data_IF_256962614793
#
_entry.id   IF_256962614793
#
_cell.length_a   1.000
_cell.length_b   1.000
_cell.length_c   1.000
_cell.angle_alpha   90.00
_cell.angle_beta   90.00
_cell.angle_gamma   90.00
#
_symmetry.space_group_name_H-M   'P 1'
#
loop_
_entity.id
_entity.type
_entity.pdbx_description
1 polymer ?
#
# COMPACT_ATOMS: atom_id res chain seq x y z
N UNK A 1 -16.72 -12.22 -10.61
CA UNK A 1 -16.08 -13.14 -9.39
C UNK A 1 -16.41 -12.41 -8.69
N UNK A 2 -16.97 -12.32 -7.92
CA UNK A 2 -17.11 -11.36 -6.29
C UNK A 2 -16.23 -12.10 -5.51
N UNK A 3 -14.64 -11.63 -5.88
CA UNK A 3 -13.50 -11.69 -5.00
C UNK A 3 -13.85 -11.54 -3.39
N UNK A 4 -13.53 -12.86 -2.34
CA UNK A 4 -13.94 -12.41 -1.09
C UNK A 4 -13.09 -11.40 -0.68
N UNK A 5 -13.58 -11.54 0.68
CA UNK A 5 -13.06 -10.20 1.37
C UNK A 5 -11.85 -10.21 1.70
N UNK A 6 -11.27 -11.40 2.50
CA UNK A 6 -10.31 -12.47 2.49
C UNK A 6 -9.24 -12.23 1.43
N UNK A 7 -9.44 -12.84 0.53
CA UNK A 7 -8.65 -12.34 -0.85
C UNK A 7 -8.35 -11.04 -1.15
N UNK A 8 -8.94 -9.89 -1.32
CA UNK A 8 -9.14 -8.56 -1.53
C UNK A 8 -8.04 -8.02 -0.34
N UNK A 9 -7.95 -8.79 0.60
CA UNK A 9 -7.33 -8.20 2.07
C UNK A 9 -5.53 -8.91 1.64
N UNK A 10 -5.58 -10.08 1.17
CA UNK A 10 -4.57 -10.62 1.05
C UNK A 10 -3.66 -9.55 -0.20
N UNK A 11 -4.64 -9.43 -1.17
CA UNK A 11 -4.00 -8.71 -2.50
C UNK A 11 -3.94 -7.77 -1.93
N UNK A 12 -4.08 -6.96 -1.12
CA UNK A 12 -3.99 -5.69 -0.65
C UNK A 12 -2.62 -5.92 -0.20
N UNK A 13 -1.97 -6.86 0.92
CA UNK A 13 -0.93 -6.98 1.62
C UNK A 13 0.18 -7.60 0.82
N UNK A 14 -0.15 -8.51 -0.31
CA UNK A 14 0.83 -8.92 -1.74
C UNK A 14 1.13 -7.37 -2.44
N UNK A 15 0.15 -6.50 -2.65
CA UNK A 15 0.58 -5.04 -2.97
C UNK A 15 1.60 -4.25 -2.56
N UNK A 16 1.00 -4.52 -1.42
CA UNK A 16 2.17 -3.33 -0.36
C UNK A 16 3.42 -4.21 -0.12
N UNK A 17 3.80 -5.46 -0.03
CA UNK A 17 4.80 -6.03 -0.46
C UNK A 17 6.26 -5.60 -1.40
N UNK A 18 5.08 -6.05 -2.63
CA UNK A 18 5.63 -5.38 -3.94
C UNK A 18 5.67 -4.00 -4.53
N UNK A 19 5.09 -3.32 -3.93
CA UNK A 19 5.35 -1.93 -3.84
C UNK A 19 6.77 -1.34 -3.77
N UNK A 20 7.54 -0.60 -4.87
CA UNK A 20 8.76 0.06 -3.93
C UNK A 20 8.66 1.08 -3.36
N UNK A 21 8.77 1.14 -2.30
CA UNK A 21 8.43 2.50 -1.36
C UNK A 21 9.38 3.47 -1.43
N UNK A 22 10.03 4.26 -3.04
CA UNK A 22 10.34 5.53 -3.42
C UNK A 22 9.71 6.67 -2.46
N UNK A 23 10.27 7.93 -2.27
CA UNK A 23 9.79 8.68 -1.71
C UNK A 23 9.08 9.73 -3.18
N UNK A 24 9.96 9.43 -4.00
CA UNK A 24 9.54 9.74 -5.33
C UNK A 24 8.04 10.02 -5.91
N UNK A 25 7.57 8.20 -5.70
CA UNK A 25 6.15 8.41 -6.03
C UNK A 25 5.46 8.71 -5.13
N UNK A 26 5.96 9.21 -4.04
CA UNK A 26 4.68 9.96 -2.90
C UNK A 26 3.84 10.94 -3.49
N UNK A 27 4.60 11.64 -4.18
CA UNK A 27 4.04 12.90 -4.98
C UNK A 27 2.91 12.75 -6.28
N UNK A 28 2.80 11.78 -7.05
CA UNK A 28 2.28 11.23 -8.02
C UNK A 28 1.14 10.14 -7.51
N UNK A 29 1.55 9.00 -6.24
CA UNK A 29 0.78 7.82 -6.05
C UNK A 29 0.53 8.05 -4.58
N UNK A 30 -0.86 8.00 -4.04
CA UNK A 30 -0.98 8.36 -2.69
C UNK A 30 -0.91 6.62 -2.30
N UNK A 31 -0.99 5.51 -2.88
CA UNK A 31 -0.54 4.30 -2.18
C UNK A 31 0.33 4.23 -1.72
N UNK A 32 1.91 5.01 -1.54
CA UNK A 32 2.86 4.82 -1.18
C UNK A 32 2.71 5.48 0.24
N UNK A 33 2.15 6.62 0.13
CA UNK A 33 1.53 7.31 1.38
C UNK A 33 0.53 6.34 2.33
N UNK A 34 -0.29 6.05 1.59
CA UNK A 34 -0.88 4.72 2.57
C UNK A 34 -0.45 3.21 2.71
N UNK A 35 0.20 2.70 2.09
CA UNK A 35 1.09 1.63 2.46
C UNK A 35 1.85 1.97 4.16
N UNK A 36 3.09 2.95 3.60
CA UNK A 36 3.65 3.69 4.66
C UNK A 36 2.91 3.83 6.16
N UNK A 37 1.38 4.37 6.24
CA UNK A 37 0.97 5.24 7.16
C UNK A 37 0.33 3.49 7.58
N UNK A 38 0.00 2.33 7.20
CA UNK A 38 -0.26 1.25 7.33
C UNK A 38 0.61 0.28 8.11
N UNK A 39 1.89 0.49 7.85
CA UNK A 39 3.10 -0.24 8.36
C UNK A 39 3.66 0.67 9.73
N UNK A 40 3.69 2.03 9.62
CA UNK A 40 3.47 2.73 10.90
C UNK A 40 2.82 2.23 11.98
N UNK A 41 0.89 2.62 11.60
CA UNK A 41 0.13 1.75 12.41
C UNK A 41 0.17 0.54 13.10
N UNK A 42 0.71 -0.40 12.18
CA UNK A 42 0.59 -2.01 12.52
C UNK A 42 1.74 -2.02 13.68
N UNK A 43 2.81 -0.87 13.47
CA UNK A 43 3.97 -0.89 14.44
C UNK A 43 3.88 -0.22 15.49
N UNK A 44 2.84 1.49 15.42
CA UNK A 44 2.81 2.21 16.50
C UNK A 44 0.88 1.93 17.24
N UNK A 45 0.45 1.59 17.04
CA UNK A 45 -1.10 1.07 17.17
C UNK A 45 -1.04 0.14 18.35
N UNK A 46 -0.31 -1.32 18.09
CA UNK A 46 -0.49 -2.04 19.31
C UNK A 46 0.21 -1.46 20.83
N UNK A 47 1.20 -0.49 20.59
CA UNK A 47 1.55 0.14 22.07
C UNK A 47 0.72 1.03 22.14
N UNK A 48 0.22 1.66 21.20
CA UNK A 48 -0.34 2.70 21.96
C UNK A 48 -1.72 2.34 22.40
N UNK A 49 -2.64 1.45 21.73
CA UNK A 49 -3.85 0.38 22.22
C UNK A 49 -3.56 -0.07 23.70
N UNK A 50 -2.21 -0.63 24.07
CA UNK A 50 -2.34 -1.12 25.51
C UNK A 50 -1.96 0.34 26.08
N UNK A 51 -1.24 1.91 26.01
CA UNK A 51 -1.51 2.82 26.88
C UNK A 51 -2.42 3.32 26.77
N UNK A 52 -3.43 3.35 25.84
CA UNK A 52 -4.21 3.86 26.08
C UNK A 52 -5.45 2.97 26.47
N UNK A 53 -5.71 1.78 26.82
CA UNK A 53 -6.09 0.95 27.74
C UNK A 53 -5.94 0.68 29.20
N UNK A 54 -4.39 0.88 29.64
CA UNK A 54 -3.67 1.37 31.09
C UNK A 54 -4.36 2.54 31.20
N UNK A 55 -4.33 4.10 30.35
CA UNK A 55 -4.37 5.20 30.90
C UNK A 55 -6.26 5.23 31.24
N UNK A 56 -6.97 4.64 30.62
CA UNK A 56 -8.50 5.07 30.68
C UNK A 56 -8.70 3.85 32.13
N UNK A 57 -8.01 2.61 32.23
CA UNK A 57 -8.12 1.71 33.35
C UNK A 57 -7.83 2.69 34.86
N UNK A 58 -6.33 3.44 34.53
CA UNK A 58 -5.72 3.96 35.60
C UNK A 58 -6.96 5.19 35.70
N UNK A 59 -7.22 6.08 35.03
CA UNK A 59 -8.27 6.98 35.83
C UNK A 59 -10.06 6.74 35.75
N UNK A 60 -10.48 6.01 34.90
CA UNK A 60 -11.48 5.70 35.10
C UNK A 60 -11.90 4.17 35.47
N UNK A 61 -11.34 3.42 36.60
CA UNK A 61 -11.39 2.21 36.87
C UNK A 61 -11.89 1.43 36.17
N UNK A 62 -11.74 -0.17 37.10
CA UNK A 62 -12.61 -1.26 36.03
C UNK A 62 -13.98 -1.06 35.39
N UNK A 63 -15.08 -0.30 35.61
CA UNK A 63 -15.85 0.36 35.47
C UNK A 63 -15.81 0.67 33.95
N UNK A 64 -14.89 0.98 33.37
CA UNK A 64 -14.75 1.59 31.95
C UNK A 64 -13.86 0.31 30.95
N UNK A 65 -13.91 -0.50 31.39
CA UNK A 65 -13.14 -2.28 30.35
C UNK A 65 -13.91 -2.00 29.27
N UNK A 66 -15.39 -1.81 29.23
CA UNK A 66 -15.81 -2.37 27.95
C UNK A 66 -15.66 -0.94 26.75
N UNK A 67 -15.75 0.08 27.11
CA UNK A 67 -15.35 1.47 26.26
C UNK A 67 -14.27 1.00 25.77
N UNK A 68 -13.18 0.78 27.25
CA UNK A 68 -11.66 0.70 26.99
C UNK A 68 -11.34 -0.48 25.73
N UNK A 69 -11.98 -1.28 26.06
CA UNK A 69 -11.98 -2.14 25.19
C UNK A 69 -12.45 -1.99 23.26
N UNK A 70 -13.79 -1.71 23.39
CA UNK A 70 -14.04 -1.23 21.98
C UNK A 70 -13.30 -0.13 21.67
N UNK A 71 -12.69 0.80 22.58
CA UNK A 71 -11.57 1.83 21.73
C UNK A 71 -9.92 1.18 21.11
N UNK A 72 -9.67 0.22 21.89
CA UNK A 72 -8.65 -0.41 20.79
C UNK A 72 -9.15 -1.55 19.98
N UNK A 73 -9.94 -2.27 20.06
CA UNK A 73 -10.43 -2.82 18.89
C UNK A 73 -10.31 -1.80 17.54
N UNK A 74 -10.96 -0.85 18.17
CA UNK A 74 -11.64 0.39 16.96
C UNK A 74 -9.89 0.69 16.20
N UNK A 75 -9.25 1.21 17.10
CA UNK A 75 -7.80 1.63 16.67
C UNK A 75 -7.49 0.36 16.10
N UNK A 76 -6.93 -0.84 16.24
CA UNK A 76 -6.86 -1.83 15.54
C UNK A 76 -7.54 -2.76 14.10
N UNK A 77 -8.67 -1.69 14.12
CA UNK A 77 -9.33 -2.25 12.81
C UNK A 77 -8.75 -0.89 11.53
N UNK A 78 -8.26 -0.09 12.31
CA UNK A 78 -7.76 1.42 11.06
C UNK A 78 -6.61 0.73 10.14
N UNK A 79 -5.49 -0.42 10.62
CA UNK A 79 -5.25 -0.62 9.58
C UNK A 79 -5.61 -1.57 8.67
N UNK A 80 -6.32 -2.81 9.27
CA UNK A 80 -7.23 -3.16 8.13
C UNK A 80 -8.01 -2.74 6.98
N UNK A 81 -8.45 -1.82 7.76
CA UNK A 81 -9.63 -0.70 6.47
C UNK A 81 -8.44 -0.22 5.22
N UNK A 82 -6.95 0.24 5.75
CA UNK A 82 -5.94 0.43 4.62
C UNK A 82 -5.56 -0.73 3.82
N UNK A 83 -5.80 -1.79 4.38
CA UNK A 83 -5.02 -3.24 3.47
C UNK A 83 -6.25 -3.48 2.60
N UNK A 84 -7.31 -2.93 2.96
CA UNK A 84 -8.68 -3.15 1.90
C UNK A 84 -8.68 -2.44 0.68
N UNK A 85 -8.59 -1.31 1.56
CA UNK A 85 -8.67 -0.06 0.03
C UNK A 85 -7.69 -0.76 -0.75
N UNK A 86 -6.29 -0.63 -0.56
CA UNK A 86 -5.06 -0.93 -1.39
C UNK A 86 -5.22 -2.14 -2.05
N UNK A 87 -6.32 -3.21 -1.50
CA UNK A 87 -6.64 -4.65 -2.44
C UNK A 87 -7.35 -4.20 -3.40
N UNK A 88 -8.85 -3.04 -3.15
CA UNK A 88 -9.46 -2.67 -3.77
C UNK A 88 -8.87 -1.70 -5.00
N UNK A 89 -7.43 -1.47 -4.68
CA UNK A 89 -7.00 -0.73 -5.49
C UNK A 89 -6.26 -1.15 -6.58
N UNK A 90 -5.84 -1.67 -6.29
CA UNK A 90 -4.28 -3.12 -7.06
C UNK A 90 -5.29 -3.44 -8.08
N UNK A 91 -6.58 -4.25 -7.77
CA UNK A 91 -7.42 -4.59 -8.79
C UNK A 91 -8.04 -3.46 -10.02
N UNK A 92 -8.07 -2.18 -9.47
CA UNK A 92 -8.73 -1.15 -10.52
C UNK A 92 -7.51 -1.02 -11.81
N UNK A 93 -8.41 -0.73 -12.82
CA UNK A 93 -7.75 -0.61 -14.31
C UNK A 93 -6.89 0.74 -14.14
N UNK A 94 -5.77 0.74 -14.70
CA UNK A 94 -5.36 2.27 -14.74
C UNK A 94 -6.00 2.90 -15.71
N UNK A 95 -5.70 4.69 -15.26
CA UNK A 95 -6.59 5.84 -16.05
C UNK A 95 -5.47 5.74 -17.41
N UNK A 96 -6.48 6.13 -18.30
CA UNK A 96 -5.68 6.27 -19.56
C UNK A 96 -3.92 7.33 -19.09
N UNK A 97 -4.10 8.30 -18.38
CA UNK A 97 -2.81 9.19 -18.10
C UNK A 97 -1.88 8.61 -17.83
N UNK A 98 -2.33 7.29 -16.47
CA UNK A 98 -1.26 6.16 -16.37
C UNK A 98 -0.86 5.26 -16.77
N UNK A 99 -1.56 4.99 -17.85
CA UNK A 99 -1.32 3.61 -19.06
C UNK A 99 -0.18 4.28 -20.09
N UNK A 100 -0.26 6.07 -19.98
CA UNK A 100 1.08 6.75 -21.05
C UNK A 100 2.29 6.38 -20.27
N UNK A 101 2.24 6.85 -18.99
CA UNK A 101 3.48 6.61 -18.22
C UNK A 101 4.13 5.41 -17.79
N UNK A 102 3.12 4.26 -17.89
CA UNK A 102 3.29 2.63 -17.90
C UNK A 102 4.22 2.66 -19.09
N UNK A 103 3.37 2.91 -19.99
CA UNK A 103 4.37 2.68 -21.44
C UNK A 103 5.45 3.45 -21.85
N UNK A 104 5.58 4.84 -21.45
CA UNK A 104 7.33 5.33 -21.20
C UNK A 104 8.02 4.89 -20.45
N UNK A 105 7.71 4.27 -19.16
CA UNK A 105 8.71 3.16 -17.70
C UNK A 105 8.98 2.35 -18.47
N UNK A 106 8.28 1.69 -18.89
CA UNK A 106 8.82 0.15 -20.03
C UNK A 106 9.15 0.28 -21.49
N UNK A 107 9.52 1.60 -21.94
CA UNK A 107 9.78 1.90 -23.41
C UNK A 107 11.61 2.24 -22.36
N UNK A 108 11.34 2.92 -21.87
CA UNK A 108 12.98 3.66 -20.87
C UNK A 108 13.63 2.18 -20.46
N UNK A 109 12.84 1.45 -19.92
CA UNK A 109 13.68 0.16 -19.38
C UNK A 109 14.01 -0.87 -20.09
N UNK A 110 13.35 -1.12 -21.47
CA UNK A 110 13.62 -1.82 -22.57
C UNK A 110 15.00 -1.07 -22.96
N UNK A 111 15.04 0.34 -23.53
CA UNK A 111 16.19 0.93 -24.00
C UNK A 111 17.13 0.40 -22.98
N UNK A 112 17.32 0.37 -21.61
CA UNK A 112 17.96 0.32 -21.01
C UNK A 112 18.55 -1.01 -21.04
N UNK A 113 18.10 -2.39 -21.41
CA UNK A 113 18.48 -3.36 -21.58
C UNK A 113 18.07 -4.23 -20.83
N UNK A 114 16.87 -3.57 -20.05
CA UNK A 114 16.06 -4.98 -18.75
C UNK A 114 15.00 -5.22 -20.05
N UNK A 115 14.63 -6.50 -19.71
CA UNK A 115 13.63 -7.60 -19.87
C UNK A 115 12.03 -7.04 -19.07
N UNK A 116 11.35 -6.26 -19.76
CA UNK A 116 9.99 -6.16 -19.34
C UNK A 116 8.98 -7.05 -19.50
N UNK A 117 8.40 -7.12 -18.67
CA UNK A 117 6.90 -8.42 -19.33
C UNK A 117 5.82 -7.57 -19.93
N UNK A 118 5.62 -8.55 -21.08
CA UNK A 118 4.16 -7.54 -21.52
C UNK A 118 3.50 -7.54 -21.10
N UNK A 119 3.10 -6.09 -21.75
CA UNK A 119 1.59 -5.42 -21.11
C UNK A 119 1.07 -6.44 -21.09
N UNK A 120 -0.09 -6.12 -20.39
CA UNK A 120 -1.30 -7.20 -20.10
C UNK A 120 -2.58 -6.19 -20.83
N UNK A 121 -3.46 -6.71 -21.53
CA UNK A 121 -4.43 -6.03 -22.63
C UNK A 121 -5.03 -5.13 -21.26
N UNK A 122 -5.17 -4.95 -20.42
CA UNK A 122 -5.46 -4.07 -19.34
C UNK A 122 -5.36 -4.17 -17.99
N UNK A 123 -3.67 -2.77 -18.20
CA UNK A 123 -2.89 -3.20 -16.95
C UNK A 123 -3.49 -2.46 -15.68
N UNK A 124 -3.41 -3.37 -14.67
CA UNK A 124 -3.80 -2.98 -13.31
C UNK A 124 -2.95 -1.72 -12.17
N UNK A 125 -3.67 -1.67 -11.31
CA UNK A 125 -1.99 -0.73 -10.56
C UNK A 125 -1.04 -1.68 -10.07
N UNK A 126 -1.51 -3.09 -9.57
CA UNK A 126 -1.05 -4.81 -9.28
C UNK A 126 0.50 -4.36 -10.33
N UNK A 127 0.04 -4.19 -11.80
CA UNK A 127 1.42 -4.38 -12.85
C UNK A 127 2.13 -3.27 -12.71
N UNK A 128 1.50 -2.25 -12.81
CA UNK A 128 2.63 -1.12 -12.38
C UNK A 128 3.49 -1.31 -11.29
N UNK A 129 2.81 -1.73 -10.03
CA UNK A 129 3.62 -2.06 -8.85
C UNK A 129 4.70 -2.65 -9.56
N UNK A 130 4.50 -4.04 -10.09
CA UNK A 130 5.09 -4.82 -10.26
C UNK A 130 6.68 -4.40 -11.27
N UNK A 131 5.93 -3.83 -12.61
CA UNK A 131 6.86 -3.41 -13.60
C UNK A 131 8.07 -2.20 -12.54
N UNK A 132 7.19 -1.06 -11.63
CA UNK A 132 8.02 -0.12 -10.92
C UNK A 132 8.79 -0.85 -10.25
N UNK A 133 8.53 -1.65 -9.31
CA UNK A 133 9.41 -2.27 -8.74
C UNK A 133 10.74 -3.49 -9.19
N UNK A 134 10.73 -3.74 -10.41
CA UNK A 134 11.82 -4.38 -11.03
C UNK A 134 12.36 -3.05 -11.68
N UNK A 135 11.93 -1.91 -12.15
CA UNK A 135 12.63 -0.89 -12.66
C UNK A 135 13.79 -0.07 -11.16
N UNK A 136 13.08 -0.54 -9.75
CA UNK A 136 13.91 0.57 -8.77
C UNK A 136 15.52 -1.19 -8.83
N UNK A 137 14.42 -2.18 -8.91
CA UNK A 137 15.85 -3.10 -8.88
C UNK A 137 16.76 -3.36 -9.56
N UNK A 138 16.63 -2.90 -10.85
CA UNK A 138 17.35 -2.99 -12.51
C UNK A 138 18.09 -1.47 -12.35
N UNK A 139 17.49 -0.78 -12.07
CA UNK A 139 17.56 0.63 -12.70
C UNK A 139 18.01 1.70 -12.01
N UNK A 140 17.67 1.08 -10.01
CA UNK A 140 18.13 2.12 -9.36
C UNK A 140 17.15 3.27 -9.16
N UNK A 141 17.29 3.81 -8.03
CA UNK A 141 16.04 4.91 -7.49
C UNK A 141 16.43 6.56 -8.22
N UNK A 142 17.51 6.27 -8.40
CA UNK A 142 17.78 7.90 -9.48
C UNK A 142 17.08 7.32 -11.21
N UNK A 143 16.86 6.71 -11.47
CA UNK A 143 15.85 6.43 -12.69
C UNK A 143 14.33 6.86 -12.45
N UNK A 144 13.99 6.24 -11.32
CA UNK A 144 12.64 6.93 -11.22
C UNK A 144 12.56 8.40 -10.76
N UNK A 145 13.44 8.44 -10.41
CA UNK A 145 13.60 10.66 -10.20
C UNK A 145 13.56 11.35 -11.64
N UNK A 146 14.26 10.80 -12.96
CA UNK A 146 14.46 11.33 -13.93
C UNK A 146 13.03 10.59 -14.92
N UNK A 147 11.84 9.71 -14.54
CA UNK A 147 10.84 9.64 -15.47
C UNK A 147 9.63 9.84 -14.26
N UNK A 148 10.01 10.82 -13.61
CA UNK A 148 8.81 11.61 -13.12
C UNK A 148 8.72 13.13 -13.01
#
# INVERSE_FOLDING_TARGET
MQRSLIATLQQGVVYSQTWPLVNELNSVFPENQIIRLTKRAQQLLPAFSVISLLVQLQWMGQSYLAPALASTLFMLSLPLQGWYWLGKRADSVLPPAMLQWYLDIADKMQQSGVAVPRPAAKPCYADLATLLSLAVRQLDKTFIRQCL
#
